data_IF_255831604200
#
_entry.id   IF_255831604200
#
_cell.length_a   1.000
_cell.length_b   1.000
_cell.length_c   1.000
_cell.angle_alpha   90.00
_cell.angle_beta   90.00
_cell.angle_gamma   90.00
#
_symmetry.space_group_name_H-M   'P 1'
#
loop_
_entity.id
_entity.type
_entity.pdbx_description
1 polymer ?
#
# COMPACT_ATOMS: atom_id res chain seq x y z
N UNK A 1 0.81 -33.45 -14.83
CA UNK A 1 -0.20 -33.48 -15.48
C UNK A 1 -1.43 -32.89 -14.69
N UNK A 2 -1.32 -31.47 -13.77
CA UNK A 2 -2.29 -31.39 -13.34
C UNK A 2 -3.58 -30.98 -14.07
N UNK A 3 -4.36 -31.45 -13.37
CA UNK A 3 -6.65 -31.34 -14.06
C UNK A 3 -6.67 -30.19 -13.59
N UNK A 4 -6.60 -29.08 -14.81
CA UNK A 4 -6.82 -27.77 -14.94
C UNK A 4 -8.88 -27.93 -14.96
N UNK A 5 -9.28 -27.28 -13.93
CA UNK A 5 -11.06 -27.57 -14.30
C UNK A 5 -11.50 -26.69 -15.43
N UNK A 6 -12.22 -27.79 -16.44
CA UNK A 6 -12.85 -26.94 -17.73
C UNK A 6 -14.37 -26.90 -16.98
N UNK A 7 -14.50 -25.74 -17.57
CA UNK A 7 -16.29 -25.13 -16.88
C UNK A 7 -16.75 -24.88 -18.14
N UNK A 8 -17.67 -25.41 -18.07
CA UNK A 8 -18.59 -25.44 -19.78
C UNK A 8 -19.69 -25.36 -19.28
N UNK A 9 -20.46 -24.28 -19.84
CA UNK A 9 -22.07 -23.47 -19.99
C UNK A 9 -22.70 -24.62 -20.78
N UNK A 10 -23.95 -25.48 -20.38
CA UNK A 10 -25.18 -25.46 -21.01
C UNK A 10 -25.95 -24.36 -22.11
N UNK A 11 -25.68 -23.26 -21.57
CA UNK A 11 -26.44 -22.07 -22.70
C UNK A 11 -24.82 -21.02 -22.71
N UNK A 12 -25.48 -20.88 -24.36
CA UNK A 12 -24.43 -19.37 -24.69
C UNK A 12 -24.46 -18.35 -23.41
N UNK A 13 -23.63 -17.88 -22.81
CA UNK A 13 -23.67 -16.88 -22.10
C UNK A 13 -23.51 -15.48 -22.72
N UNK A 14 -22.94 -15.50 -23.90
CA UNK A 14 -22.97 -14.35 -24.68
C UNK A 14 -24.74 -14.21 -25.42
N UNK A 15 -25.58 -15.08 -25.20
CA UNK A 15 -27.00 -15.27 -26.36
C UNK A 15 -27.68 -14.65 -24.73
N UNK A 16 -27.36 -14.85 -23.36
CA UNK A 16 -28.37 -14.08 -22.36
C UNK A 16 -28.29 -12.69 -22.27
N UNK A 17 -29.62 -12.13 -21.93
CA UNK A 17 -29.83 -10.67 -21.63
C UNK A 17 -29.65 -10.37 -20.19
N UNK A 18 -28.75 -10.05 -19.72
CA UNK A 18 -28.92 -9.90 -18.55
C UNK A 18 -28.64 -8.33 -18.20
N UNK A 19 -29.83 -7.87 -17.61
CA UNK A 19 -29.74 -6.45 -17.09
C UNK A 19 -28.96 -5.79 -16.08
N UNK A 20 -27.95 -5.15 -16.56
CA UNK A 20 -27.15 -4.11 -15.65
C UNK A 20 -27.90 -3.87 -14.29
N UNK A 21 -27.62 -4.38 -13.01
CA UNK A 21 -28.03 -3.91 -11.91
C UNK A 21 -27.52 -2.77 -11.06
N UNK A 22 -26.12 -2.69 -11.38
CA UNK A 22 -25.08 -2.46 -10.53
C UNK A 22 -24.27 -2.22 -11.29
N UNK A 23 -23.93 -0.24 -11.47
CA UNK A 23 -22.70 0.38 -12.36
C UNK A 23 -21.70 0.79 -10.98
N UNK A 24 -20.02 0.54 -11.19
CA UNK A 24 -19.36 0.96 -9.88
C UNK A 24 -18.58 1.95 -10.93
N UNK A 25 -18.50 3.56 -10.84
CA UNK A 25 -16.80 3.39 -11.56
C UNK A 25 -16.30 4.37 -10.50
N UNK A 26 -15.16 3.76 -9.93
CA UNK A 26 -14.67 4.30 -8.57
C UNK A 26 -13.21 5.01 -9.09
N UNK A 27 -12.74 6.02 -8.89
CA UNK A 27 -10.98 6.25 -8.65
C UNK A 27 -10.64 6.74 -7.31
N UNK A 28 -9.16 5.98 -7.13
CA UNK A 28 -8.58 6.41 -5.65
C UNK A 28 -7.53 7.07 -6.30
N UNK A 29 -7.19 8.09 -5.70
CA UNK A 29 -5.48 8.20 -5.39
C UNK A 29 -4.92 8.44 -4.12
N UNK A 30 -3.49 8.73 -4.14
CA UNK A 30 -2.86 8.64 -2.99
C UNK A 30 -1.27 9.75 -3.54
N UNK A 31 -1.42 10.60 -2.76
CA UNK A 31 -0.15 11.33 -3.22
C UNK A 31 0.49 11.47 -2.12
N UNK A 32 1.87 11.07 -1.64
CA UNK A 32 2.80 10.88 -0.87
C UNK A 32 4.17 11.82 -1.32
N UNK A 33 4.23 12.94 -0.15
CA UNK A 33 5.53 13.52 -0.59
C UNK A 33 6.09 12.96 0.69
N UNK A 34 7.52 13.15 0.68
CA UNK A 34 8.62 11.99 1.61
C UNK A 34 9.72 13.52 1.44
N UNK A 35 9.73 14.23 2.93
CA UNK A 35 11.40 15.15 3.42
C UNK A 35 11.96 14.38 4.10
N UNK A 36 13.64 14.14 3.70
CA UNK A 36 14.27 12.98 4.89
C UNK A 36 15.54 13.87 4.56
N UNK A 37 16.05 13.95 5.68
CA UNK A 37 17.60 14.20 6.03
C UNK A 37 18.27 13.25 7.48
N UNK A 38 19.33 13.08 6.87
CA UNK A 38 20.09 11.77 7.45
C UNK A 38 21.67 12.72 7.41
N UNK A 39 22.24 12.48 8.78
CA UNK A 39 23.53 12.93 9.24
C UNK A 39 24.00 11.54 9.78
N UNK A 40 25.04 11.10 9.45
CA UNK A 40 25.73 9.98 10.12
C UNK A 40 27.47 10.22 10.12
N UNK A 41 28.29 10.40 11.57
CA UNK A 41 29.32 10.25 12.00
C UNK A 41 29.87 9.36 12.43
N UNK A 42 31.38 8.90 12.14
CA UNK A 42 31.83 7.73 12.77
C UNK A 42 33.64 7.73 13.09
N UNK A 43 34.06 7.63 14.02
CA UNK A 43 35.21 7.65 14.23
C UNK A 43 35.88 6.42 14.99
N UNK A 44 37.40 6.36 14.24
CA UNK A 44 37.92 4.85 15.13
C UNK A 44 38.67 5.60 16.03
N UNK A 45 38.52 4.53 16.98
CA UNK A 45 39.09 4.57 18.72
C UNK A 45 39.82 3.00 18.76
N UNK A 46 40.21 3.16 20.05
CA UNK A 46 41.09 1.80 20.27
C UNK A 46 40.19 0.49 20.82
N UNK A 47 39.19 0.50 20.85
CA UNK A 47 38.12 -0.60 20.70
C UNK A 47 37.55 -1.23 19.40
N UNK A 48 37.36 -0.47 18.49
CA UNK A 48 37.10 0.01 17.11
C UNK A 48 36.68 0.58 16.92
N UNK A 49 34.93 0.80 15.81
CA UNK A 49 34.56 2.18 15.66
C UNK A 49 33.30 2.66 16.57
N UNK A 50 33.12 3.60 16.55
CA UNK A 50 32.10 4.83 17.31
C UNK A 50 31.28 5.42 16.30
N UNK A 51 29.98 4.75 15.63
CA UNK A 51 29.16 5.96 15.31
C UNK A 51 27.50 5.95 15.94
N UNK A 52 27.80 7.64 14.87
CA UNK A 52 26.65 8.30 15.72
C UNK A 52 25.64 9.19 14.62
N UNK A 53 24.47 8.88 14.80
CA UNK A 53 23.61 9.06 13.34
C UNK A 53 22.55 10.44 13.90
N UNK A 54 21.96 10.76 13.50
CA UNK A 54 20.80 11.44 13.30
C UNK A 54 19.62 11.52 12.09
N UNK A 55 18.39 11.57 11.67
CA UNK A 55 17.48 10.95 10.95
C UNK A 55 16.25 11.91 11.59
N UNK A 56 15.67 12.93 10.44
CA UNK A 56 14.82 13.31 10.28
C UNK A 56 14.07 12.89 9.12
N UNK A 57 13.00 12.61 9.56
CA UNK A 57 11.89 11.85 8.05
C UNK A 57 10.21 12.70 8.27
N UNK A 58 9.97 12.91 7.47
CA UNK A 58 8.75 13.64 7.39
C UNK A 58 8.00 13.32 6.14
N UNK A 59 6.73 12.42 6.27
CA UNK A 59 5.72 12.10 5.05
C UNK A 59 5.00 13.01 5.46
N UNK A 60 3.60 13.16 4.45
CA UNK A 60 2.31 13.27 4.07
C UNK A 60 2.08 12.77 3.20
N UNK A 61 0.82 12.49 3.48
CA UNK A 61 -0.21 11.65 2.52
C UNK A 61 -1.37 11.84 2.44
N UNK A 62 -2.01 12.48 0.99
CA UNK A 62 -2.78 12.42 0.94
C UNK A 62 -3.46 11.36 -0.44
N UNK A 63 -5.02 11.07 0.42
CA UNK A 63 -5.34 9.81 -0.31
C UNK A 63 -6.59 10.47 -0.34
N UNK A 64 -7.41 9.97 -1.53
CA UNK A 64 -9.25 10.11 -1.39
C UNK A 64 -9.32 9.28 -2.52
N UNK A 65 -10.75 8.78 -2.74
CA UNK A 65 -11.74 8.12 -3.69
C UNK A 65 -12.79 8.50 -3.69
N UNK A 66 -13.60 9.05 -5.09
CA UNK A 66 -15.26 8.92 -5.19
C UNK A 66 -15.52 7.73 -6.19
N UNK A 67 -16.28 7.31 -5.69
CA UNK A 67 -17.12 5.90 -6.09
C UNK A 67 -18.26 6.70 -6.79
N UNK A 68 -18.59 6.84 -8.16
CA UNK A 68 -19.88 6.94 -8.35
C UNK A 68 -20.79 5.16 -8.92
N UNK A 69 -21.45 5.00 -7.81
CA UNK A 69 -22.69 3.86 -7.63
C UNK A 69 -23.93 4.51 -8.33
N UNK A 70 -24.08 3.72 -9.23
CA UNK A 70 -25.40 3.78 -9.50
C UNK A 70 -26.51 2.72 -9.63
N UNK A 71 -27.56 2.25 -8.84
CA UNK A 71 -28.01 1.48 -9.09
C UNK A 71 -30.05 1.56 -9.35
N UNK A 72 -30.11 0.59 -9.78
CA UNK A 72 -31.34 0.24 -10.57
C UNK A 72 -31.87 0.62 -11.77
N UNK A 73 -33.07 0.76 -12.27
CA UNK A 73 -33.44 1.06 -13.67
C UNK A 73 -32.98 2.10 -14.38
N UNK A 74 -32.18 3.44 -13.51
CA UNK A 74 -31.75 4.60 -14.54
C UNK A 74 -30.68 4.27 -15.74
N UNK A 75 -29.90 3.39 -15.74
CA UNK A 75 -29.17 2.79 -16.26
C UNK A 75 -29.12 1.62 -17.74
N UNK A 76 -29.93 1.47 -18.24
CA UNK A 76 -30.15 0.54 -18.98
C UNK A 76 -29.23 0.57 -19.56
N UNK A 77 -27.79 -0.58 -19.55
CA UNK A 77 -26.64 -0.68 -20.20
C UNK A 77 -27.34 -2.33 -20.70
N UNK A 78 -28.04 -2.02 -22.02
CA UNK A 78 -27.92 -3.34 -22.48
C UNK A 78 -26.44 -4.27 -22.31
N UNK A 79 -26.48 -5.68 -22.54
CA UNK A 79 -25.64 -6.17 -22.71
C UNK A 79 -24.92 -6.20 -24.16
N UNK A 80 -25.34 -5.95 -25.12
CA UNK A 80 -25.13 -5.68 -26.36
C UNK A 80 -23.96 -4.20 -26.25
N UNK A 81 -24.74 -3.02 -25.50
CA UNK A 81 -23.68 -2.28 -25.41
C UNK A 81 -22.33 -2.27 -24.51
N UNK A 82 -22.66 -2.92 -23.72
CA UNK A 82 -21.31 -3.60 -22.89
C UNK A 82 -20.48 -4.70 -23.44
N UNK A 83 -21.10 -5.23 -23.90
CA UNK A 83 -20.34 -6.07 -25.53
C UNK A 83 -19.64 -4.90 -26.62
N UNK A 84 -20.33 -4.16 -26.95
CA UNK A 84 -19.52 -3.00 -27.96
C UNK A 84 -18.26 -2.68 -27.16
N UNK A 85 -18.26 -2.10 -25.93
CA UNK A 85 -17.22 -1.92 -25.54
C UNK A 85 -15.87 -3.03 -24.48
N UNK A 86 -16.26 -4.21 -25.32
CA UNK A 86 -15.79 -4.88 -24.99
C UNK A 86 -14.31 -6.09 -25.34
N UNK A 87 -13.00 -5.96 -24.88
CA UNK A 87 -12.12 -6.99 -25.20
C UNK A 87 -12.51 -8.34 -25.79
N UNK A 88 -11.81 -8.61 -26.50
CA UNK A 88 -12.19 -10.39 -26.85
C UNK A 88 -11.83 -11.25 -26.42
N UNK A 89 -12.47 -12.26 -26.16
CA UNK A 89 -12.23 -13.61 -25.30
C UNK A 89 -11.42 -13.46 -24.63
N UNK A 90 -11.38 -13.63 -22.94
CA UNK A 90 -10.46 -13.61 -21.77
C UNK A 90 -9.90 -14.90 -22.07
N UNK A 91 -8.44 -14.60 -22.18
CA UNK A 91 -7.52 -15.24 -22.36
C UNK A 91 -6.82 -15.52 -21.41
N UNK A 92 -7.34 -16.41 -20.21
CA UNK A 92 -6.53 -16.56 -18.92
C UNK A 92 -5.54 -17.72 -18.76
N UNK A 93 -4.35 -18.00 -17.79
CA UNK A 93 -4.23 -19.27 -17.87
C UNK A 93 -4.68 -20.41 -17.82
N UNK A 94 -5.95 -20.32 -17.85
CA UNK A 94 -7.00 -21.13 -17.20
C UNK A 94 -7.82 -21.38 -18.57
N UNK A 95 -7.45 -22.77 -18.89
CA UNK A 95 -8.15 -22.96 -20.09
C UNK A 95 -9.55 -23.05 -20.44
N UNK A 96 -10.51 -21.83 -20.46
CA UNK A 96 -11.65 -21.60 -20.62
C UNK A 96 -12.09 -21.57 -21.63
N UNK A 97 -12.79 -22.26 -22.81
CA UNK A 97 -13.36 -22.67 -23.93
C UNK A 97 -14.60 -22.05 -23.33
N UNK A 98 -15.28 -21.12 -22.82
CA UNK A 98 -16.42 -20.60 -22.42
C UNK A 98 -16.78 -19.39 -23.33
N UNK A 99 -15.27 -18.51 -23.95
CA UNK A 99 -15.48 -17.49 -25.00
C UNK A 99 -16.19 -16.73 -24.02
N UNK A 100 -16.08 -16.36 -22.76
CA UNK A 100 -16.52 -15.31 -22.23
C UNK A 100 -15.62 -14.22 -22.69
N UNK A 101 -16.60 -12.69 -22.89
CA UNK A 101 -15.73 -11.46 -22.93
C UNK A 101 -15.79 -10.53 -21.55
N UNK A 102 -15.38 -9.94 -21.97
CA UNK A 102 -14.99 -9.34 -20.12
C UNK A 102 -14.61 -7.66 -21.37
N UNK A 103 -15.32 -6.99 -19.96
CA UNK A 103 -15.49 -5.17 -20.52
C UNK A 103 -14.21 -4.57 -20.11
N UNK A 104 -14.09 -3.78 -21.32
CA UNK A 104 -12.63 -2.87 -21.04
C UNK A 104 -13.12 -1.72 -20.62
N UNK A 105 -12.40 -1.26 -19.58
CA UNK A 105 -12.89 -0.23 -18.53
C UNK A 105 -12.54 1.36 -18.67
N UNK A 106 -12.26 1.33 -20.01
CA UNK A 106 -11.82 2.11 -20.53
C UNK A 106 -13.08 2.65 -21.93
N UNK A 107 -13.52 1.57 -22.25
CA UNK A 107 -14.20 1.24 -23.38
C UNK A 107 -15.74 1.35 -22.78
N UNK A 108 -16.05 1.00 -21.49
CA UNK A 108 -17.49 1.46 -20.13
C UNK A 108 -16.97 2.91 -19.73
N UNK A 109 -16.31 3.28 -19.58
CA UNK A 109 -16.12 4.64 -19.53
C UNK A 109 -16.48 5.73 -20.43
N UNK A 110 -16.24 4.89 -21.60
CA UNK A 110 -16.59 6.32 -22.42
C UNK A 110 -18.16 6.30 -22.81
N UNK A 111 -18.26 5.15 -22.90
CA UNK A 111 -20.26 4.91 -22.82
C UNK A 111 -20.35 5.26 -21.35
N UNK A 112 -20.20 5.38 -20.31
CA UNK A 112 -20.75 5.89 -19.11
C UNK A 112 -20.78 7.68 -19.54
N UNK A 113 -19.83 7.96 -20.19
CA UNK A 113 -19.38 9.71 -20.65
C UNK A 113 -20.44 10.01 -21.55
N UNK A 114 -20.69 8.96 -22.21
CA UNK A 114 -21.56 9.73 -23.57
C UNK A 114 -23.07 9.40 -22.77
N UNK A 115 -23.29 8.65 -21.89
CA UNK A 115 -24.75 8.54 -21.76
C UNK A 115 -24.64 9.65 -20.29
N UNK A 116 -24.24 11.13 -20.19
CA UNK A 116 -23.88 11.56 -19.28
C UNK A 116 -23.58 11.59 -17.89
N UNK A 117 -23.21 10.09 -17.46
CA UNK A 117 -22.82 9.69 -16.46
C UNK A 117 -21.16 10.47 -15.97
N UNK A 118 -21.32 11.50 -15.41
CA UNK A 118 -19.96 12.12 -14.73
C UNK A 118 -20.01 11.81 -13.49
N UNK A 119 -18.54 11.10 -12.68
CA UNK A 119 -18.18 11.01 -11.50
C UNK A 119 -17.84 12.80 -11.34
N UNK A 120 -18.72 12.64 -9.61
CA UNK A 120 -18.46 13.86 -9.13
C UNK A 120 -16.86 13.91 -8.73
N UNK A 121 -16.60 15.45 -8.71
CA UNK A 121 -15.29 15.40 -8.32
C UNK A 121 -15.21 15.02 -6.68
N UNK A 122 -13.94 14.77 -5.70
CA UNK A 122 -13.50 14.48 -5.26
C UNK A 122 -14.20 15.07 -3.64
N UNK A 123 -15.18 14.51 -3.10
CA UNK A 123 -15.55 15.26 -2.02
C UNK A 123 -14.57 15.13 -0.70
N UNK A 124 -14.89 16.35 0.17
CA UNK A 124 -14.15 16.60 1.40
C UNK A 124 -14.08 15.24 2.38
N UNK A 125 -15.35 14.82 2.00
CA UNK A 125 -15.68 13.88 3.23
C UNK A 125 -14.79 12.11 2.76
N UNK A 126 -14.46 12.02 1.81
CA UNK A 126 -13.61 10.77 1.28
C UNK A 126 -12.06 10.94 1.09
N UNK A 127 -11.82 11.81 1.72
CA UNK A 127 -10.31 12.47 1.91
C UNK A 127 -9.25 11.85 3.05
N UNK A 128 -8.63 11.50 3.48
CA UNK A 128 -7.90 11.10 3.93
C UNK A 128 -6.51 11.49 4.08
N UNK A 129 -5.99 12.42 5.49
CA UNK A 129 -4.88 13.18 5.28
C UNK A 129 -4.02 12.62 6.18
N UNK A 130 -2.77 12.23 6.06
CA UNK A 130 -2.01 11.70 7.01
C UNK A 130 -0.55 12.25 7.03
N UNK A 131 -0.13 12.79 8.15
CA UNK A 131 0.94 13.44 8.46
C UNK A 131 2.06 12.60 9.37
N UNK A 132 3.36 12.13 9.04
CA UNK A 132 4.34 11.66 10.03
C UNK A 132 5.38 12.05 10.31
N UNK A 133 5.36 12.68 11.40
CA UNK A 133 7.51 12.76 11.53
C UNK A 133 7.48 11.80 12.29
N UNK A 134 9.13 11.21 11.74
CA UNK A 134 9.83 10.94 12.68
C UNK A 134 11.24 11.33 13.13
N UNK A 135 11.62 11.34 14.30
CA UNK A 135 13.58 11.91 14.92
C UNK A 135 13.93 10.97 15.31
N UNK A 136 15.19 10.49 14.59
CA UNK A 136 15.40 9.53 15.76
C UNK A 136 16.70 10.07 15.65
N UNK A 137 18.01 9.36 16.46
CA UNK A 137 19.32 9.66 16.75
C UNK A 137 20.06 8.35 17.50
N UNK A 138 20.78 7.19 17.17
CA UNK A 138 21.74 6.63 17.32
C UNK A 138 23.21 6.54 17.69
N UNK A 139 23.53 5.55 18.69
CA UNK A 139 24.82 5.07 18.99
C UNK A 139 24.94 4.44 18.92
N UNK A 140 26.06 3.92 18.04
CA UNK A 140 26.44 2.39 17.84
C UNK A 140 27.97 2.22 17.89
N UNK A 141 28.73 1.27 18.81
CA UNK A 141 29.87 1.09 19.05
C UNK A 141 30.46 -0.49 18.39
N UNK A 142 30.94 -0.84 17.67
CA UNK A 142 32.03 -2.06 17.38
C UNK A 142 33.25 -2.16 17.88
N UNK A 143 33.46 -3.11 18.59
CA UNK A 143 34.43 -3.67 19.63
C UNK A 143 34.91 -4.57 18.90
N UNK A 144 36.16 -4.35 18.59
CA UNK A 144 36.90 -5.32 17.63
C UNK A 144 38.02 -6.06 19.05
N UNK A 145 37.88 -7.75 18.60
CA UNK A 145 38.63 -8.76 19.41
C UNK A 145 39.22 -9.67 18.30
N UNK A 146 40.21 -10.43 18.78
CA UNK A 146 41.32 -11.45 18.02
C UNK A 146 40.32 -12.59 17.41
N UNK A 147 38.97 -12.58 18.10
CA UNK A 147 38.30 -13.95 17.95
C UNK A 147 36.91 -13.09 16.83
N UNK A 148 36.95 -11.89 16.47
CA UNK A 148 35.63 -11.65 15.65
C UNK A 148 35.60 -9.84 16.43
N UNK A 149 34.21 -9.53 16.33
CA UNK A 149 33.71 -8.37 16.68
C UNK A 149 32.16 -8.11 17.93
N UNK A 150 31.80 -7.63 18.82
CA UNK A 150 30.91 -7.49 19.29
C UNK A 150 30.36 -5.86 18.66
N UNK A 151 29.23 -5.80 18.38
CA UNK A 151 28.20 -4.54 17.85
C UNK A 151 27.29 -4.40 18.88
N UNK A 152 27.28 -3.28 19.64
CA UNK A 152 26.23 -2.50 20.99
C UNK A 152 25.83 -1.10 19.89
N UNK A 153 24.28 -1.10 20.36
CA UNK A 153 23.69 0.08 19.77
C UNK A 153 22.26 0.61 20.47
N UNK A 154 22.13 2.16 20.85
CA UNK A 154 21.33 2.57 21.02
C UNK A 154 20.59 2.88 19.79
N UNK A 155 18.95 3.16 19.80
CA UNK A 155 18.38 4.25 18.53
C UNK A 155 17.56 4.37 19.53
N UNK A 156 16.88 6.09 19.63
CA UNK A 156 15.92 6.77 19.95
C UNK A 156 15.26 7.36 19.04
N UNK A 157 13.66 6.88 18.81
CA UNK A 157 12.59 7.50 17.62
C UNK A 157 11.76 7.88 18.94
N UNK A 158 11.58 9.75 18.44
CA UNK A 158 10.31 10.19 18.35
C UNK A 158 8.93 9.92 17.39
N UNK A 159 8.08 10.08 17.41
CA UNK A 159 7.09 9.92 16.17
C UNK A 159 6.21 10.75 16.57
N UNK A 160 5.29 11.06 15.83
CA UNK A 160 4.23 11.87 16.21
C UNK A 160 3.61 11.97 14.38
N UNK A 161 2.06 11.52 14.57
CA UNK A 161 1.54 11.39 13.72
C UNK A 161 0.10 12.10 13.68
N UNK A 162 -0.51 12.78 12.83
CA UNK A 162 -2.05 13.33 12.58
C UNK A 162 -2.47 12.35 12.05
N UNK A 163 -3.85 12.12 11.68
CA UNK A 163 -4.67 11.50 10.64
C UNK A 163 -5.88 12.27 10.86
N UNK A 164 -6.44 13.14 9.72
CA UNK A 164 -7.60 13.45 9.09
C UNK A 164 -8.42 13.02 8.35
N UNK A 165 -9.30 12.89 8.91
CA UNK A 165 -10.91 11.90 8.23
C UNK A 165 -12.47 11.81 8.65
N UNK A 166 -13.03 11.00 8.32
CA UNK A 166 -14.24 11.16 8.63
C UNK A 166 -14.59 10.24 9.32
N UNK A 167 -15.53 10.27 10.47
CA UNK A 167 -16.37 9.50 11.31
C UNK A 167 -17.69 9.68 10.80
N UNK A 168 -18.80 8.35 10.37
CA UNK A 168 -19.92 8.48 10.05
C UNK A 168 -20.87 8.49 11.33
N UNK A 169 -22.06 9.50 11.92
CA UNK A 169 -22.62 9.48 13.37
C UNK A 169 -23.84 9.21 12.39
N UNK A 170 -24.62 7.97 12.40
CA UNK A 170 -25.85 8.05 10.95
C UNK A 170 -25.73 7.77 10.00
N UNK A 171 -25.71 8.95 9.58
CA UNK A 171 -25.85 9.03 8.05
C UNK A 171 -24.74 10.46 7.91
N UNK A 172 -24.43 11.21 8.63
CA UNK A 172 -23.65 12.14 8.52
C UNK A 172 -22.20 12.23 8.95
N UNK A 173 -21.40 12.45 7.48
CA UNK A 173 -20.13 12.65 8.06
C UNK A 173 -19.66 13.74 8.97
N UNK A 174 -18.90 13.35 9.61
CA UNK A 174 -18.14 14.43 11.09
C UNK A 174 -16.32 14.36 10.73
N UNK A 175 -15.70 15.41 10.35
CA UNK A 175 -14.58 15.50 10.38
C UNK A 175 -14.12 14.97 11.90
N UNK A 176 -12.61 13.87 11.67
CA UNK A 176 -12.34 12.88 13.00
C UNK A 176 -11.04 13.69 12.67
N UNK A 177 -10.13 14.30 13.58
CA UNK A 177 -8.50 14.26 13.58
C UNK A 177 -8.34 13.59 14.91
N UNK A 178 -7.00 12.45 14.57
CA UNK A 178 -6.56 11.88 15.55
C UNK A 178 -4.92 11.99 15.66
N UNK A 179 -4.82 12.39 16.72
CA UNK A 179 -3.23 12.66 17.24
C UNK A 179 -2.44 11.74 17.83
N UNK A 180 -1.34 11.39 17.68
CA UNK A 180 -0.38 10.53 18.41
C UNK A 180 0.90 10.48 18.38
N UNK A 181 1.54 10.91 19.85
CA UNK A 181 2.55 10.55 19.94
C UNK A 181 3.64 9.47 20.51
N UNK A 182 4.56 8.71 20.41
CA UNK A 182 5.48 7.68 20.90
C UNK A 182 6.75 7.85 20.74
N UNK A 183 7.43 7.34 21.83
CA UNK A 183 8.96 7.35 21.80
C UNK A 183 9.19 6.41 21.88
N UNK A 184 10.30 5.57 21.26
CA UNK A 184 10.30 4.19 21.21
C UNK A 184 12.43 4.12 21.51
N UNK A 185 12.91 3.46 22.58
CA UNK A 185 14.02 2.93 22.63
C UNK A 185 14.52 1.65 22.13
N UNK A 186 14.89 1.45 21.29
CA UNK A 186 15.59 0.12 20.62
C UNK A 186 16.98 -0.03 20.72
N UNK A 187 17.51 -0.86 21.74
CA UNK A 187 18.59 -1.40 21.53
C UNK A 187 18.83 -2.44 20.86
N UNK A 188 20.51 -2.49 20.65
CA UNK A 188 20.83 -3.98 19.59
C UNK A 188 22.03 -4.18 19.66
N UNK A 189 22.58 -5.45 19.68
CA UNK A 189 23.66 -6.21 20.33
C UNK A 189 24.18 -6.79 19.36
N UNK A 190 25.20 -7.29 18.54
CA UNK A 190 25.45 -8.63 17.62
C UNK A 190 26.71 -8.90 17.99
N UNK A 191 26.99 -10.33 18.15
CA UNK A 191 28.62 -10.91 18.20
C UNK A 191 28.64 -11.84 16.97
N UNK A 192 29.78 -11.33 16.73
CA UNK A 192 30.37 -12.13 15.42
C UNK A 192 31.47 -12.78 15.81
N UNK A 193 31.66 -14.01 16.22
CA UNK A 193 32.39 -15.27 15.80
C UNK A 193 33.29 -15.74 15.34
N UNK A 194 34.20 -15.55 14.66
CA UNK A 194 35.25 -16.49 14.28
C UNK A 194 35.98 -17.47 14.46
N UNK A 195 35.32 -18.55 14.98
CA UNK A 195 35.91 -19.70 15.71
C UNK A 195 36.84 -20.43 15.26
N UNK A 196 36.76 -20.76 13.69
CA UNK A 196 38.08 -21.08 12.40
C UNK A 196 37.87 -20.01 11.79
N UNK A 197 39.12 -20.65 10.84
CA UNK A 197 39.74 -19.59 9.92
C UNK A 197 38.77 -19.56 8.72
N UNK A 198 37.73 -20.69 8.70
CA UNK A 198 36.51 -20.67 7.83
C UNK A 198 34.96 -20.86 7.94
N UNK A 199 35.07 -20.08 9.55
CA UNK A 199 33.80 -20.67 9.97
C UNK A 199 33.46 -19.14 11.08
N UNK A 200 32.37 -18.97 10.64
CA UNK A 200 31.75 -17.92 11.52
C UNK A 200 30.21 -17.99 12.28
N UNK A 201 30.20 -17.93 13.12
CA UNK A 201 28.94 -17.99 14.47
C UNK A 201 28.32 -16.53 14.59
N UNK A 202 26.79 -16.27 13.91
CA UNK A 202 26.50 -14.45 14.41
C UNK A 202 25.72 -15.17 15.19
N UNK A 203 25.57 -13.96 16.38
CA UNK A 203 24.65 -13.61 17.77
C UNK A 203 23.63 -12.43 17.57
N UNK A 204 22.94 -12.12 17.13
CA UNK A 204 22.23 -11.18 16.92
C UNK A 204 20.51 -10.65 18.09
N UNK A 205 20.87 -9.45 18.57
CA UNK A 205 19.46 -9.18 19.72
C UNK A 205 19.18 -7.71 18.93
N UNK A 206 17.66 -7.48 19.00
CA UNK A 206 17.25 -6.17 18.34
C UNK A 206 15.94 -6.03 19.02
N UNK A 207 15.46 -4.61 19.85
CA UNK A 207 13.70 -4.87 19.39
C UNK A 207 13.46 -3.43 18.47
N UNK A 208 11.98 -3.65 18.16
CA UNK A 208 11.79 -3.00 17.34
C UNK A 208 10.14 -2.81 17.36
#
# INVERSE_FOLDING_TARGET
NGLEPIISFDEDLNAIDYPTRILVDAIGGLDIDNDQFKFDASKSNQWGELKLGFKYDSRDANGGGTPLETQGGGLSLSVEEVRGAAQGPWNTQFNNDAGVFYADNRGLGELMRQRGLTRPDYSADETLVIEEQIISAYAMQTIDMDWGNIIIGLRIEDTEYETVGQKLVGSVAEPLTVKQSYTNVLPNAHVNWDFKDDQKLRFSFSTG
#
